data_IF_641064091607
#
_entry.id   IF_641064091607
#
_cell.length_a   1.000
_cell.length_b   1.000
_cell.length_c   1.000
_cell.angle_alpha   90.00
_cell.angle_beta   90.00
_cell.angle_gamma   90.00
#
_symmetry.space_group_name_H-M   'P 1'
#
loop_
_entity.id
_entity.type
_entity.pdbx_description
1 polymer ?
#
# COMPACT_ATOMS: atom_id res chain seq x y z
N UNK A 1 23.29 -3.27 -37.27
CA UNK A 1 23.38 -4.20 -36.60
C UNK A 1 22.09 -4.52 -35.86
N UNK A 2 22.17 -5.82 -36.13
CA UNK A 2 20.96 -6.90 -35.06
C UNK A 2 19.86 -6.20 -34.04
N UNK A 3 18.43 -6.54 -34.30
CA UNK A 3 17.41 -6.33 -33.35
C UNK A 3 18.03 -7.49 -32.96
N UNK A 4 17.60 -7.71 -31.49
CA UNK A 4 17.22 -8.82 -31.03
C UNK A 4 16.06 -8.56 -29.60
N UNK A 5 14.83 -8.86 -29.87
CA UNK A 5 13.91 -8.70 -28.17
C UNK A 5 14.18 -9.87 -27.70
N UNK A 6 14.15 -9.76 -26.45
CA UNK A 6 14.44 -10.74 -25.07
C UNK A 6 12.83 -11.44 -24.81
N UNK A 7 12.31 -12.44 -25.57
CA UNK A 7 11.42 -13.54 -25.38
C UNK A 7 11.37 -13.90 -23.72
N UNK A 8 10.44 -13.50 -23.00
CA UNK A 8 10.07 -13.95 -22.17
C UNK A 8 8.59 -14.39 -22.07
N UNK A 9 8.14 -15.11 -23.10
CA UNK A 9 6.73 -15.85 -23.15
C UNK A 9 7.53 -17.00 -22.87
N UNK A 10 7.00 -17.45 -21.30
CA UNK A 10 6.38 -18.55 -21.34
C UNK A 10 5.87 -18.48 -19.42
N UNK A 11 3.94 -19.48 -20.14
CA UNK A 11 3.96 -20.22 -18.98
C UNK A 11 2.22 -19.32 -18.43
N UNK A 12 1.70 -18.51 -19.53
CA UNK A 12 0.12 -18.87 -19.21
C UNK A 12 -0.59 -19.87 -19.81
N UNK A 13 -0.32 -21.11 -18.83
CA UNK A 13 -1.41 -22.00 -19.02
C UNK A 13 -2.66 -21.99 -19.53
N UNK A 14 -3.49 -22.04 -20.39
CA UNK A 14 -5.21 -22.12 -20.17
C UNK A 14 -5.83 -22.70 -19.09
N UNK A 15 -5.88 -22.58 -17.84
CA UNK A 15 -6.74 -23.39 -17.15
C UNK A 15 -7.70 -24.06 -17.93
N UNK A 16 -7.97 -24.69 -18.47
CA UNK A 16 -9.30 -25.43 -18.45
C UNK A 16 -9.92 -25.60 -18.04
N UNK A 17 -11.00 -24.95 -17.30
CA UNK A 17 -12.34 -25.05 -16.91
C UNK A 17 -13.05 -26.39 -17.94
N UNK A 18 -12.23 -27.43 -17.20
CA UNK A 18 -12.83 -28.85 -17.12
C UNK A 18 -14.14 -28.30 -16.30
N UNK A 19 -15.49 -27.76 -16.78
CA UNK A 19 -16.62 -27.80 -16.43
C UNK A 19 -16.41 -29.44 -15.54
N UNK A 20 -17.14 -29.55 -14.48
CA UNK A 20 -17.33 -30.93 -13.88
C UNK A 20 -18.95 -31.17 -15.05
N UNK A 21 -18.56 -31.56 -16.16
CA UNK A 21 -19.53 -32.51 -16.60
C UNK A 21 -19.99 -33.60 -15.23
N UNK A 22 -20.78 -33.58 -14.46
CA UNK A 22 -21.60 -34.04 -13.41
C UNK A 22 -23.16 -34.02 -13.21
N UNK A 23 -23.75 -33.24 -14.63
CA UNK A 23 -24.73 -33.61 -14.76
C UNK A 23 -25.72 -34.82 -16.10
N UNK A 24 -25.57 -35.98 -15.03
CA UNK A 24 -27.04 -36.33 -15.06
C UNK A 24 -26.87 -37.75 -15.90
N UNK A 25 -25.93 -38.54 -16.07
CA UNK A 25 -26.18 -39.87 -16.66
C UNK A 25 -26.41 -41.43 -15.40
N UNK A 26 -27.26 -41.16 -14.85
CA UNK A 26 -27.65 -42.19 -14.49
C UNK A 26 -28.73 -43.06 -15.31
N UNK A 27 -27.66 -43.91 -16.21
CA UNK A 27 -28.00 -44.87 -17.34
C UNK A 27 -29.06 -45.80 -16.24
N UNK A 28 -30.50 -45.04 -16.05
CA UNK A 28 -31.43 -46.42 -15.95
C UNK A 28 -31.84 -47.19 -17.31
N UNK A 29 -31.35 -48.99 -16.17
CA UNK A 29 -31.52 -49.34 -17.03
C UNK A 29 -32.79 -50.20 -17.63
N UNK A 30 -33.19 -49.67 -18.93
CA UNK A 30 -34.59 -49.03 -19.70
C UNK A 30 -34.29 -50.73 -19.86
N UNK A 31 -35.36 -51.56 -19.96
CA UNK A 31 -35.63 -53.30 -20.67
C UNK A 31 -37.34 -53.00 -21.03
N UNK A 32 -37.33 -53.78 -22.15
CA UNK A 32 -38.42 -53.57 -22.99
C UNK A 32 -39.86 -54.23 -22.55
N UNK A 33 -40.45 -53.85 -22.73
CA UNK A 33 -41.83 -54.50 -21.85
C UNK A 33 -42.98 -53.39 -21.84
N UNK A 34 -43.85 -53.88 -21.22
CA UNK A 34 -45.25 -53.48 -21.11
C UNK A 34 -45.24 -52.44 -19.77
N UNK A 35 -45.79 -51.54 -19.80
CA UNK A 35 -45.57 -50.43 -18.82
C UNK A 35 -47.04 -50.89 -17.22
N UNK A 36 -46.33 -50.87 -16.38
CA UNK A 36 -47.44 -51.17 -15.55
C UNK A 36 -48.59 -50.17 -15.20
N UNK A 37 -48.66 -49.01 -15.69
CA UNK A 37 -49.79 -48.18 -16.13
C UNK A 37 -50.29 -48.77 -16.79
N UNK A 38 -52.07 -49.32 -16.27
CA UNK A 38 -52.96 -50.37 -17.25
C UNK A 38 -53.75 -49.41 -18.40
N UNK A 39 -53.44 -48.33 -18.40
CA UNK A 39 -53.96 -47.09 -19.48
C UNK A 39 -53.13 -46.73 -19.97
N UNK A 40 -51.73 -47.06 -19.99
CA UNK A 40 -50.37 -46.27 -20.66
C UNK A 40 -51.25 -46.45 -22.39
N UNK A 41 -50.97 -45.38 -22.93
CA UNK A 41 -51.52 -45.80 -24.20
C UNK A 41 -50.25 -46.27 -25.03
N UNK A 42 -48.92 -46.49 -24.30
CA UNK A 42 -48.08 -46.94 -25.27
C UNK A 42 -47.55 -48.74 -24.84
N UNK A 43 -48.30 -49.33 -25.66
CA UNK A 43 -48.34 -51.01 -25.46
C UNK A 43 -46.82 -51.36 -25.36
N UNK A 44 -46.05 -52.32 -25.70
CA UNK A 44 -44.25 -52.28 -25.72
C UNK A 44 -43.86 -51.17 -25.96
N UNK A 45 -43.30 -51.24 -24.70
CA UNK A 45 -41.83 -50.17 -24.36
C UNK A 45 -40.86 -49.83 -24.01
N UNK A 46 -40.08 -49.17 -23.85
CA UNK A 46 -38.53 -49.23 -23.09
C UNK A 46 -39.05 -48.82 -21.39
N UNK A 47 -38.95 -49.23 -20.75
CA UNK A 47 -39.38 -49.41 -19.06
C UNK A 47 -38.00 -48.92 -18.56
N UNK A 48 -38.59 -47.86 -17.32
CA UNK A 48 -37.49 -47.60 -16.49
C UNK A 48 -37.83 -48.75 -15.31
N UNK A 49 -36.43 -49.22 -14.45
CA UNK A 49 -36.34 -50.04 -13.77
C UNK A 49 -37.12 -50.43 -12.98
N UNK A 50 -38.37 -49.33 -13.13
CA UNK A 50 -39.53 -49.60 -11.57
C UNK A 50 -41.28 -50.07 -12.54
N UNK A 51 -40.68 -50.31 -13.80
CA UNK A 51 -41.61 -50.97 -14.70
C UNK A 51 -42.77 -50.02 -15.51
N UNK A 52 -42.02 -48.85 -15.14
CA UNK A 52 -42.43 -47.39 -15.91
C UNK A 52 -42.12 -46.99 -17.25
N UNK A 53 -43.09 -46.67 -18.32
CA UNK A 53 -42.56 -45.81 -19.56
C UNK A 53 -42.07 -44.40 -19.58
N UNK A 54 -43.00 -44.01 -18.38
CA UNK A 54 -42.71 -41.95 -18.10
C UNK A 54 -42.92 -41.54 -16.87
N UNK A 55 -42.29 -40.94 -16.90
CA UNK A 55 -42.97 -39.62 -15.15
C UNK A 55 -44.01 -39.90 -15.26
N UNK A 56 -44.86 -39.33 -16.41
CA UNK A 56 -46.70 -39.20 -15.80
C UNK A 56 -46.86 -40.33 -15.97
N UNK A 57 -46.94 -41.74 -16.58
CA UNK A 57 -47.87 -43.36 -16.27
C UNK A 57 -47.05 -43.55 -14.78
N UNK A 58 -45.77 -43.47 -14.50
CA UNK A 58 -45.78 -43.62 -12.78
C UNK A 58 -46.63 -42.71 -11.57
N UNK A 59 -46.71 -41.11 -12.32
CA UNK A 59 -47.30 -40.20 -11.41
C UNK A 59 -48.68 -41.31 -11.26
N UNK A 60 -49.68 -41.31 -12.20
CA UNK A 60 -50.93 -42.06 -12.88
C UNK A 60 -50.76 -42.67 -11.78
N UNK A 61 -50.52 -44.01 -11.97
CA UNK A 61 -50.73 -45.21 -11.40
C UNK A 61 -50.41 -45.05 -9.72
N UNK A 62 -49.54 -44.13 -9.48
CA UNK A 62 -49.82 -43.55 -7.85
C UNK A 62 -51.07 -43.09 -7.33
N UNK A 63 -51.57 -41.86 -8.16
CA UNK A 63 -53.05 -41.54 -7.77
C UNK A 63 -53.73 -42.53 -7.81
N UNK A 64 -53.84 -43.81 -8.58
CA UNK A 64 -54.94 -44.88 -8.82
C UNK A 64 -54.65 -45.73 -7.64
N UNK A 65 -53.21 -46.39 -7.67
CA UNK A 65 -52.69 -47.04 -6.72
C UNK A 65 -51.56 -46.75 -5.82
N UNK A 66 -51.89 -45.77 -4.78
CA UNK A 66 -51.27 -45.60 -4.05
C UNK A 66 -50.56 -46.92 -2.90
N UNK A 67 -50.75 -47.75 -2.80
CA UNK A 67 -50.84 -48.86 -2.05
C UNK A 67 -49.95 -49.70 -2.59
N UNK A 68 -49.82 -49.82 -4.44
CA UNK A 68 -48.89 -50.59 -5.07
C UNK A 68 -47.82 -49.84 -5.42
N UNK A 69 -48.16 -48.68 -5.71
CA UNK A 69 -46.79 -47.78 -6.64
C UNK A 69 -46.12 -46.45 -5.08
N UNK A 70 -44.73 -47.83 -4.61
CA UNK A 70 -43.88 -46.55 -4.24
C UNK A 70 -43.65 -44.94 -4.20
N UNK A 71 -43.62 -44.40 -3.35
CA UNK A 71 -43.37 -42.91 -3.79
C UNK A 71 -42.37 -42.31 -4.24
N UNK A 72 -41.28 -43.12 -2.95
CA UNK A 72 -39.93 -43.02 -3.34
C UNK A 72 -39.42 -44.55 -2.61
N UNK A 73 -37.79 -44.56 -2.71
CA UNK A 73 -36.99 -45.56 -2.43
C UNK A 73 -36.31 -45.03 -1.43
N UNK A 74 -36.10 -45.60 -0.75
CA UNK A 74 -34.69 -44.81 0.67
C UNK A 74 -33.57 -44.91 0.17
N UNK A 75 -32.84 -44.06 0.33
CA UNK A 75 -31.53 -43.57 -0.61
C UNK A 75 -30.52 -44.59 0.48
N UNK A 76 -30.36 -45.42 1.67
CA UNK A 76 -29.77 -45.78 2.33
C UNK A 76 -29.79 -47.59 2.59
N UNK A 77 -31.27 -47.76 2.12
CA UNK A 77 -31.32 -49.16 2.04
C UNK A 77 -32.48 -50.07 0.86
N UNK A 78 -32.66 -48.67 0.03
CA UNK A 78 -33.35 -49.28 -1.20
C UNK A 78 -34.79 -49.32 -1.05
N UNK A 79 -35.61 -49.79 0.03
CA UNK A 79 -36.68 -50.07 0.80
C UNK A 79 -37.51 -48.91 0.12
N UNK A 80 -39.31 -49.40 -0.39
CA UNK A 80 -40.35 -48.56 -0.91
C UNK A 80 -40.27 -47.63 0.23
N UNK A 81 -40.46 -46.46 0.27
CA UNK A 81 -41.38 -45.50 0.50
C UNK A 81 -42.45 -44.75 0.38
N UNK A 82 -43.81 -44.99 1.08
CA UNK A 82 -45.07 -44.67 0.67
C UNK A 82 -44.84 -42.96 1.28
N UNK A 83 -45.80 -42.34 0.67
CA UNK A 83 -46.32 -41.16 0.37
C UNK A 83 -47.18 -40.68 2.04
N UNK A 84 -46.65 -39.81 3.08
CA UNK A 84 -47.35 -39.37 4.18
C UNK A 84 -48.66 -39.54 4.07
N UNK A 85 -49.74 -39.35 4.92
CA UNK A 85 -50.81 -38.68 4.77
C UNK A 85 -50.67 -37.18 4.76
N UNK A 86 -49.62 -36.39 5.62
CA UNK A 86 -49.39 -34.92 4.83
C UNK A 86 -48.00 -34.68 4.80
N UNK A 87 -47.69 -33.61 4.46
CA UNK A 87 -46.10 -32.68 3.85
C UNK A 87 -45.51 -33.72 2.60
N UNK A 88 -44.43 -33.39 2.44
CA UNK A 88 -43.25 -34.39 1.92
C UNK A 88 -42.90 -35.77 1.64
N UNK A 89 -43.11 -36.17 0.41
CA UNK A 89 -42.25 -38.13 0.83
C UNK A 89 -40.83 -37.81 1.19
N UNK A 90 -40.21 -38.77 2.27
CA UNK A 90 -39.34 -38.77 3.23
C UNK A 90 -38.47 -39.49 1.99
N UNK A 91 -37.34 -38.58 2.08
CA UNK A 91 -35.76 -39.72 1.63
C UNK A 91 -35.38 -40.98 1.89
N UNK A 92 -36.30 -41.46 3.37
CA UNK A 92 -35.31 -42.39 3.95
C UNK A 92 -36.99 -42.92 4.46
N UNK A 93 -36.57 -44.31 4.83
CA UNK A 93 -37.76 -45.28 5.35
C UNK A 93 -37.83 -45.17 7.08
N UNK A 94 -36.40 -44.83 7.46
CA UNK A 94 -36.28 -44.71 8.90
C UNK A 94 -35.60 -43.71 9.53
N UNK A 95 -35.30 -43.06 10.63
CA UNK A 95 -34.40 -42.23 11.60
C UNK A 95 -33.05 -42.74 11.36
N UNK A 96 -33.08 -44.54 11.87
CA UNK A 96 -32.40 -45.15 11.74
C UNK A 96 -31.53 -45.15 10.19
N UNK A 97 -32.16 -45.28 9.22
CA UNK A 97 -31.29 -45.24 7.99
C UNK A 97 -30.58 -43.86 7.43
N UNK A 98 -31.56 -42.57 7.91
CA UNK A 98 -31.04 -41.25 7.80
C UNK A 98 -29.93 -41.47 8.46
N UNK A 99 -29.86 -41.34 10.09
CA UNK A 99 -28.11 -41.44 10.70
C UNK A 99 -27.14 -41.93 10.13
N UNK A 100 -27.35 -43.66 9.47
CA UNK A 100 -26.63 -44.32 9.19
C UNK A 100 -26.37 -43.55 7.65
N UNK A 101 -27.02 -43.03 7.04
CA UNK A 101 -26.25 -42.31 5.66
C UNK A 101 -25.61 -41.10 5.96
N UNK A 102 -26.10 -40.36 7.18
CA UNK A 102 -25.56 -39.23 7.34
C UNK A 102 -24.08 -39.51 8.10
N UNK A 103 -23.72 -40.63 8.82
CA UNK A 103 -22.56 -41.02 8.92
C UNK A 103 -21.68 -41.55 8.32
N UNK A 104 -22.14 -42.25 6.78
CA UNK A 104 -21.56 -42.84 5.80
C UNK A 104 -20.77 -41.95 5.06
N UNK A 105 -21.94 -40.60 4.72
CA UNK A 105 -21.88 -39.66 3.47
C UNK A 105 -20.94 -38.16 4.36
N UNK A 106 -20.77 -38.16 5.52
CA UNK A 106 -20.52 -36.82 6.71
C UNK A 106 -20.74 -36.10 6.80
N UNK A 107 -22.00 -36.19 6.70
CA UNK A 107 -22.79 -34.89 7.58
C UNK A 107 -23.45 -35.08 8.78
N UNK A 108 -22.40 -36.09 9.61
CA UNK A 108 -22.43 -36.40 11.08
C UNK A 108 -21.06 -35.13 11.32
N UNK A 109 -20.75 -34.12 10.93
CA UNK A 109 -20.16 -32.92 11.54
C UNK A 109 -18.41 -33.40 12.35
N UNK A 110 -17.80 -33.83 11.10
CA UNK A 110 -16.21 -32.61 11.14
C UNK A 110 -15.71 -31.45 10.98
N UNK A 111 -15.92 -30.55 11.85
CA UNK A 111 -16.22 -29.23 11.40
C UNK A 111 -15.00 -28.53 10.70
N UNK A 112 -15.07 -27.45 10.47
CA UNK A 112 -14.21 -26.53 9.48
C UNK A 112 -12.47 -27.11 10.39
N UNK A 113 -11.11 -27.23 9.92
CA UNK A 113 -10.15 -27.02 10.68
C UNK A 113 -9.92 -25.33 11.67
N UNK A 114 -9.54 -25.32 12.76
CA UNK A 114 -9.12 -24.05 12.67
C UNK A 114 -7.98 -23.52 12.31
N UNK A 115 -8.37 -22.03 11.83
CA UNK A 115 -7.36 -21.44 10.89
C UNK A 115 -5.64 -21.31 11.58
N UNK A 116 -5.56 -21.33 13.26
CA UNK A 116 -4.33 -21.35 13.82
C UNK A 116 -3.72 -22.58 14.17
N UNK A 117 -4.19 -23.44 14.39
CA UNK A 117 -3.74 -24.66 15.21
C UNK A 117 -4.24 -25.65 14.83
N UNK A 118 -5.02 -25.84 13.40
CA UNK A 118 -5.62 -27.18 12.56
C UNK A 118 -6.80 -27.91 13.32
N UNK A 119 -6.63 -27.73 14.48
CA UNK A 119 -7.76 -28.44 15.55
C UNK A 119 -9.67 -28.39 14.66
N UNK A 120 -9.59 -29.66 14.59
CA UNK A 120 -11.13 -29.77 14.31
C UNK A 120 -12.13 -29.18 15.43
N UNK A 121 -12.57 -27.93 14.45
CA UNK A 121 -13.86 -27.40 14.69
C UNK A 121 -15.25 -28.37 15.14
N UNK A 122 -15.65 -28.23 16.36
CA UNK A 122 -17.40 -29.04 15.98
C UNK A 122 -18.38 -27.83 15.79
N UNK A 123 -18.69 -28.36 14.58
CA UNK A 123 -20.13 -27.35 13.78
C UNK A 123 -21.11 -27.05 15.06
N UNK A 124 -21.56 -25.96 15.18
CA UNK A 124 -22.49 -25.55 16.60
C UNK A 124 -23.80 -25.65 15.39
N UNK A 125 -24.36 -26.03 16.54
CA UNK A 125 -26.27 -26.27 16.22
C UNK A 125 -26.80 -25.33 15.65
N UNK A 126 -26.50 -23.49 15.84
CA UNK A 126 -26.98 -22.69 15.72
C UNK A 126 -25.82 -21.41 15.64
N UNK A 127 -25.90 -20.66 14.60
CA UNK A 127 -25.07 -19.23 14.17
C UNK A 127 -24.05 -19.87 13.18
N UNK A 128 -23.40 -18.89 12.80
CA UNK A 128 -21.80 -19.10 11.91
C UNK A 128 -20.87 -20.27 12.49
N UNK A 129 -20.25 -20.93 11.72
CA UNK A 129 -19.57 -21.82 12.27
C UNK A 129 -18.24 -20.99 12.42
N UNK A 130 -17.80 -21.26 13.62
CA UNK A 130 -16.42 -20.67 14.23
C UNK A 130 -14.96 -20.81 13.30
N UNK A 131 -14.37 -19.90 13.06
CA UNK A 131 -12.97 -19.95 12.08
C UNK A 131 -11.82 -20.96 13.12
N UNK A 132 -11.98 -19.88 14.38
CA UNK A 132 -10.80 -21.05 15.27
C UNK A 132 -11.80 -21.80 16.71
N UNK A 133 -10.69 -22.48 17.23
CA UNK A 133 -10.98 -23.29 18.03
C UNK A 133 -11.09 -22.88 19.41
N UNK A 134 -11.02 -21.89 19.87
CA UNK A 134 -11.21 -20.62 20.73
C UNK A 134 -10.67 -19.48 20.38
N UNK A 135 -10.84 -18.85 21.61
CA UNK A 135 -10.92 -16.73 21.62
C UNK A 135 -9.31 -16.87 21.62
N UNK A 136 -8.58 -17.55 22.46
CA UNK A 136 -6.95 -17.41 22.58
C UNK A 136 -6.29 -17.94 20.91
N UNK A 137 -7.00 -18.72 20.29
CA UNK A 137 -6.58 -18.58 18.87
C UNK A 137 -7.09 -17.49 17.82
N UNK A 138 -7.88 -17.44 17.86
CA UNK A 138 -8.18 -15.76 17.71
C UNK A 138 -7.79 -14.82 17.75
N UNK A 139 -7.62 -14.66 18.74
CA UNK A 139 -6.39 -13.59 19.56
C UNK A 139 -4.41 -13.69 18.94
N UNK A 140 -4.40 -15.12 18.94
CA UNK A 140 -3.35 -15.23 18.54
C UNK A 140 -2.91 -15.00 16.79
N UNK A 141 -4.06 -15.30 16.08
CA UNK A 141 -3.89 -14.63 14.54
C UNK A 141 -3.81 -13.18 14.31
N UNK A 142 -5.13 -12.58 15.35
CA UNK A 142 -4.66 -11.77 14.94
C UNK A 142 -3.90 -10.51 15.49
N UNK A 143 -3.19 -11.00 17.00
CA UNK A 143 -1.97 -10.73 17.31
C UNK A 143 -1.21 -11.14 16.10
N UNK A 144 -0.57 -11.95 15.36
CA UNK A 144 0.22 -12.28 14.75
C UNK A 144 0.58 -11.23 12.98
N UNK A 145 -0.66 -10.52 13.08
CA UNK A 145 -1.00 -9.82 11.62
C UNK A 145 -0.99 -8.36 12.33
N UNK A 146 -1.35 -8.09 13.87
CA UNK A 146 -0.98 -6.27 14.30
C UNK A 146 0.57 -6.43 14.36
N UNK A 147 1.31 -7.82 15.03
CA UNK A 147 2.96 -7.63 15.11
C UNK A 147 3.94 -7.25 13.83
N UNK A 148 3.09 -7.90 12.50
CA UNK A 148 3.31 -7.54 11.33
C UNK A 148 3.47 -6.63 10.87
N UNK A 149 2.26 -6.08 10.80
CA UNK A 149 2.04 -4.40 10.26
C UNK A 149 2.55 -3.22 11.18
N UNK A 150 2.84 -3.99 12.39
CA UNK A 150 3.53 -2.73 13.57
C UNK A 150 4.84 -2.70 13.02
N UNK A 151 5.61 -3.73 12.78
CA UNK A 151 6.98 -4.22 12.05
C UNK A 151 7.50 -3.33 10.76
N UNK A 152 6.01 -3.54 10.11
CA UNK A 152 6.22 -2.39 8.72
C UNK A 152 6.00 -0.75 8.88
N UNK A 153 5.40 -0.88 9.78
CA UNK A 153 5.04 0.90 10.16
C UNK A 153 6.41 1.32 10.64
N UNK A 154 6.97 0.71 11.83
CA UNK A 154 7.91 0.83 12.55
C UNK A 154 9.43 0.77 11.37
N UNK A 155 9.49 0.07 10.81
CA UNK A 155 10.36 0.18 9.67
C UNK A 155 10.82 1.35 8.91
N UNK A 156 9.25 1.96 8.25
CA UNK A 156 9.12 2.59 7.47
C UNK A 156 9.61 4.10 8.28
N UNK A 157 8.89 4.18 9.43
CA UNK A 157 9.32 5.27 10.43
C UNK A 157 10.40 5.57 10.60
N UNK A 158 11.22 4.59 10.95
CA UNK A 158 12.57 4.32 11.19
C UNK A 158 13.17 5.27 9.87
N UNK A 159 13.28 4.16 9.00
CA UNK A 159 13.77 4.97 7.52
C UNK A 159 13.71 6.78 7.00
N UNK A 160 12.44 6.87 7.48
CA UNK A 160 11.81 8.28 7.46
C UNK A 160 12.82 9.15 8.26
N UNK A 161 12.64 8.86 9.56
CA UNK A 161 13.73 9.61 10.65
C UNK A 161 14.78 10.05 10.68
N UNK A 162 15.37 8.69 9.81
CA UNK A 162 16.82 9.16 9.09
C UNK A 162 17.28 9.55 8.05
N UNK A 163 16.14 9.77 7.38
CA UNK A 163 16.00 11.24 6.23
C UNK A 163 15.81 12.44 6.55
N UNK A 164 15.12 12.21 7.66
CA UNK A 164 14.80 13.85 8.11
C UNK A 164 16.33 13.96 9.20
N UNK A 165 16.74 13.53 9.68
CA UNK A 165 17.82 13.72 10.51
C UNK A 165 18.71 14.14 9.33
N UNK A 166 19.35 13.64 8.23
CA UNK A 166 20.14 13.71 7.56
C UNK A 166 19.77 15.28 6.74
N UNK A 167 18.92 15.32 6.35
CA UNK A 167 18.36 16.94 5.86
C UNK A 167 18.31 17.88 6.77
N UNK A 168 17.88 17.76 8.08
CA UNK A 168 18.44 19.01 9.45
C UNK A 168 19.83 18.81 9.07
N UNK A 169 20.82 17.86 9.28
CA UNK A 169 22.27 17.76 9.12
C UNK A 169 22.79 18.98 8.00
N UNK A 170 22.38 18.57 7.11
CA UNK A 170 22.86 19.19 5.53
C UNK A 170 22.13 20.95 5.78
N UNK A 171 21.24 21.00 6.66
CA UNK A 171 20.73 22.55 6.36
C UNK A 171 21.45 23.43 7.78
N UNK A 172 22.12 22.65 8.82
CA UNK A 172 22.89 23.40 9.59
C UNK A 172 24.22 23.29 9.23
N UNK A 173 24.52 22.02 8.54
CA UNK A 173 25.82 22.50 7.52
C UNK A 173 26.24 23.81 6.80
N UNK A 174 25.04 24.14 5.83
CA UNK A 174 24.81 24.96 4.95
C UNK A 174 24.22 26.66 5.65
N UNK A 175 23.73 26.49 6.87
CA UNK A 175 23.24 27.49 7.80
C UNK A 175 24.63 28.28 8.11
N UNK A 176 26.01 27.17 8.56
CA UNK A 176 27.12 27.53 9.23
C UNK A 176 28.08 27.69 7.94
N UNK A 177 28.18 27.27 6.65
CA UNK A 177 28.68 27.87 5.48
C UNK A 177 28.28 29.55 5.48
N UNK A 178 27.07 29.48 5.24
CA UNK A 178 27.08 31.10 4.58
C UNK A 178 27.48 31.84 5.81
N UNK A 179 26.91 31.68 7.43
CA UNK A 179 27.59 31.77 8.25
C UNK A 179 29.22 32.72 8.35
N UNK A 180 30.03 31.65 8.02
CA UNK A 180 31.23 31.81 7.54
C UNK A 180 31.65 32.37 6.41
N UNK A 181 31.03 32.45 5.25
CA UNK A 181 31.48 33.45 4.08
C UNK A 181 31.10 34.62 4.87
N UNK A 182 29.64 35.00 5.42
CA UNK A 182 29.68 36.32 5.91
C UNK A 182 30.05 37.17 6.85
N UNK A 183 31.26 36.23 8.06
CA UNK A 183 32.11 36.82 8.45
C UNK A 183 32.96 37.31 7.54
N UNK A 184 33.53 36.27 6.28
CA UNK A 184 34.64 36.10 5.54
C UNK A 184 34.56 37.50 4.76
N UNK A 185 33.80 37.70 4.74
CA UNK A 185 32.91 39.42 3.48
C UNK A 185 33.12 39.93 4.73
N UNK A 186 32.85 40.40 5.94
CA UNK A 186 32.64 41.60 6.73
C UNK A 186 34.16 41.63 6.90
N UNK A 187 35.38 40.67 7.31
CA UNK A 187 36.28 40.87 7.57
C UNK A 187 37.16 41.41 6.06
N UNK A 188 37.00 41.19 4.96
CA UNK A 188 37.46 41.50 3.38
C UNK A 188 36.91 42.72 3.37
N UNK A 189 36.07 42.97 3.63
CA UNK A 189 35.77 44.93 3.54
C UNK A 189 35.90 45.86 4.77
N UNK A 190 36.45 45.47 6.00
CA UNK A 190 37.41 45.95 6.71
C UNK A 190 38.35 45.74 6.46
N UNK A 191 39.34 45.49 5.67
CA UNK A 191 40.42 45.32 5.39
C UNK A 191 40.78 46.25 4.10
N UNK A 192 39.38 45.99 3.17
CA UNK A 192 39.45 47.26 1.71
C UNK A 192 39.16 48.29 2.72
N UNK A 193 38.76 48.59 3.22
CA UNK A 193 38.28 49.84 3.95
C UNK A 193 39.49 50.50 4.44
N UNK A 194 40.59 49.64 5.71
CA UNK A 194 41.96 49.79 5.82
C UNK A 194 43.01 50.01 4.93
N UNK A 195 42.70 49.82 3.72
CA UNK A 195 43.82 49.67 2.68
C UNK A 195 43.60 50.77 1.78
N UNK A 196 42.17 51.42 1.84
CA UNK A 196 41.89 52.48 0.72
C UNK A 196 41.77 53.64 2.08
N UNK A 197 41.30 53.58 3.08
CA UNK A 197 41.79 54.64 4.14
C UNK A 197 43.28 54.94 3.91
N UNK A 198 44.25 54.15 4.26
CA UNK A 198 45.89 54.17 4.22
C UNK A 198 46.23 54.80 3.13
N UNK A 199 45.36 54.57 1.82
CA UNK A 199 45.75 55.26 0.23
C UNK A 199 46.03 56.59 0.38
N UNK A 200 44.77 56.85 0.84
CA UNK A 200 43.74 58.13 0.83
C UNK A 200 44.41 58.96 1.52
N UNK A 201 45.03 58.66 2.82
CA UNK A 201 46.06 59.51 3.34
C UNK A 201 47.06 59.62 3.25
N UNK A 202 47.85 59.12 2.25
CA UNK A 202 48.91 58.61 1.26
C UNK A 202 48.76 59.86 0.56
N UNK A 203 47.99 59.96 -0.51
CA UNK A 203 47.66 61.00 -1.60
C UNK A 203 47.16 62.31 -1.06
N UNK A 204 46.45 62.58 0.20
CA UNK A 204 46.30 63.78 0.84
C UNK A 204 47.43 64.49 1.26
N UNK A 205 48.38 63.37 1.83
CA UNK A 205 50.11 63.79 2.65
C UNK A 205 50.90 64.65 1.42
N UNK A 206 50.75 64.24 0.16
CA UNK A 206 51.54 63.69 -1.02
C UNK A 206 51.07 65.17 -1.63
N UNK A 207 49.65 65.38 -1.69
CA UNK A 207 49.29 66.77 -2.13
C UNK A 207 49.94 67.66 -1.09
N UNK A 208 49.88 67.83 0.29
CA UNK A 208 50.01 68.86 1.06
C UNK A 208 51.28 68.94 0.97
N UNK A 209 51.94 68.17 0.73
CA UNK A 209 53.81 68.27 0.58
C UNK A 209 54.31 69.06 -1.05
N UNK A 210 53.59 68.25 -1.78
CA UNK A 210 54.22 68.97 -3.24
C UNK A 210 53.72 69.75 -4.17
N UNK A 211 52.01 70.15 -3.13
CA UNK A 211 51.19 70.95 -4.37
C UNK A 211 50.60 71.94 -2.99
N UNK A 212 51.05 72.51 -1.98
CA UNK A 212 50.56 73.32 -1.25
C UNK A 212 49.43 74.72 -1.45
N UNK A 213 49.65 74.90 -3.29
CA UNK A 213 48.64 75.92 -3.41
C UNK A 213 46.94 75.66 -3.94
N UNK A 214 47.39 73.97 -4.12
CA UNK A 214 46.00 73.54 -4.13
C UNK A 214 45.17 73.04 -2.70
N UNK A 215 45.88 73.39 -1.63
CA UNK A 215 44.86 73.32 -0.33
C UNK A 215 44.27 74.93 -0.08
N UNK A 216 45.14 75.48 -0.64
CA UNK A 216 44.21 76.95 -0.30
C UNK A 216 43.41 77.06 -1.23
N UNK A 217 43.52 77.00 -2.07
CA UNK A 217 42.09 77.29 -3.25
C UNK A 217 40.97 75.99 -2.82
N UNK A 218 40.80 75.83 -1.88
CA UNK A 218 40.06 74.41 -1.39
C UNK A 218 38.77 74.78 -2.16
N UNK A 219 38.06 74.84 -3.14
CA UNK A 219 36.84 74.55 -3.41
C UNK A 219 36.02 73.55 -2.79
N UNK A 220 34.39 73.88 -2.04
CA UNK A 220 34.00 72.98 -1.97
C UNK A 220 33.91 71.70 -2.55
N UNK A 221 33.75 71.53 -3.63
CA UNK A 221 33.62 70.82 -4.69
C UNK A 221 35.21 70.15 -5.78
N UNK A 222 36.09 70.83 -4.67
CA UNK A 222 37.48 70.59 -5.56
C UNK A 222 37.68 69.27 -5.01
N UNK A 223 38.72 68.51 -5.98
CA UNK A 223 39.71 67.40 -5.90
C UNK A 223 40.07 66.96 -4.41
N UNK A 224 40.75 68.17 -4.03
CA UNK A 224 40.85 67.81 -2.38
C UNK A 224 40.37 68.04 -1.63
N UNK A 225 38.86 68.81 -1.76
CA UNK A 225 37.98 68.32 -1.27
C UNK A 225 37.24 66.82 -0.56
N UNK A 226 36.75 66.58 -1.65
CA UNK A 226 36.12 65.45 -2.27
C UNK A 226 37.44 64.18 -1.93
N UNK A 227 38.81 64.28 -1.51
CA UNK A 227 39.34 63.25 -1.09
C UNK A 227 39.66 63.22 0.63
N UNK A 228 39.67 64.55 0.98
CA UNK A 228 39.45 65.12 2.62
C UNK A 228 37.69 64.23 2.91
N UNK A 229 36.49 64.53 2.22
CA UNK A 229 35.65 63.54 3.01
C UNK A 229 35.82 62.07 2.38
N UNK A 230 36.49 61.36 1.88
CA UNK A 230 36.56 60.45 1.22
C UNK A 230 37.42 59.61 2.32
N UNK A 231 39.28 60.26 2.38
CA UNK A 231 39.56 59.88 3.86
C UNK A 231 38.83 60.01 5.11
N UNK A 232 38.21 60.62 5.43
CA UNK A 232 37.32 60.61 7.05
C UNK A 232 36.32 59.62 6.82
N UNK A 233 35.63 59.19 6.01
CA UNK A 233 34.99 58.35 5.52
C UNK A 233 35.27 56.73 5.68
N UNK A 234 36.54 56.74 5.31
CA UNK A 234 37.24 55.32 5.13
C UNK A 234 38.27 54.93 6.18
N UNK A 235 38.54 56.43 7.05
CA UNK A 235 39.23 56.25 8.32
C UNK A 235 38.46 56.81 9.63
N UNK A 236 38.97 57.52 10.53
CA UNK A 236 38.09 58.40 11.55
C UNK A 236 38.10 60.04 11.06
N UNK A 237 36.70 60.25 11.30
CA UNK A 237 36.21 61.77 11.19
C UNK A 237 37.55 62.72 11.37
N UNK A 238 37.74 63.71 11.30
CA UNK A 238 39.03 64.53 11.20
C UNK A 238 40.46 63.98 10.85
N UNK A 239 40.84 63.01 10.66
CA UNK A 239 41.48 62.46 9.86
C UNK A 239 42.35 63.00 8.80
N UNK A 240 41.60 63.86 8.03
CA UNK A 240 42.12 64.01 6.34
C UNK A 240 42.42 65.60 7.26
N UNK A 241 41.85 66.43 7.79
CA UNK A 241 42.25 67.51 8.29
C UNK A 241 43.58 67.51 9.57
N UNK A 242 43.66 66.59 9.90
CA UNK A 242 45.06 66.60 10.76
C UNK A 242 46.32 66.21 9.99
N UNK A 243 46.19 65.15 8.85
CA UNK A 243 46.71 64.91 7.83
C UNK A 243 47.25 66.33 6.89
N UNK A 244 46.42 66.96 6.94
CA UNK A 244 46.65 68.33 6.08
C UNK A 244 47.64 69.00 6.52
N UNK A 245 47.35 69.55 7.85
CA UNK A 245 47.56 70.08 9.07
C UNK A 245 49.36 70.19 9.20
N UNK A 246 49.75 68.45 9.23
CA UNK A 246 50.77 68.00 10.02
C UNK A 246 51.82 68.20 8.91
N UNK A 247 51.24 68.00 7.36
CA UNK A 247 52.14 67.73 6.02
C UNK A 247 52.06 69.16 5.36
N UNK A 248 51.47 70.25 5.67
CA UNK A 248 52.18 71.89 5.14
C UNK A 248 52.99 72.34 5.93
N UNK A 249 53.78 72.49 4.95
CA UNK A 249 55.29 73.12 4.93
C UNK A 249 55.10 74.34 5.52
N UNK A 250 55.41 74.76 6.06
CA UNK A 250 55.68 75.96 6.87
C UNK A 250 56.33 76.81 5.34
N UNK A 251 56.11 78.20 5.40
CA UNK A 251 56.39 78.61 4.74
C UNK A 251 57.93 79.01 4.51
N UNK A 252 58.80 78.86 5.46
CA UNK A 252 60.01 79.35 5.70
C UNK A 252 61.34 78.34 5.13
N UNK A 253 61.25 77.66 4.30
CA UNK A 253 62.20 77.13 3.17
C UNK A 253 62.07 76.89 1.73
N UNK A 254 61.00 78.37 1.35
CA UNK A 254 61.40 78.85 0.04
C UNK A 254 61.54 80.21 -0.30
N UNK A 255 62.78 80.24 0.32
CA UNK A 255 63.67 81.65 0.01
C UNK A 255 64.93 81.82 0.57
#
# INVERSE_FOLDING_TARGET
>A
MNRQPTDNETRNKPVGHTEPEGQSDRKTKNHDGYCRWEHCPNGYTRLWDDGFCSSRCRRQARKTHPDQVPAAYCRQCGKPIRKPASGPTPDFCSRQCRNRWNKIHGMNGTGQKCGECGKPIPLGKRGPDPEYCSQKCADRHRNKAARQRNSIIKAANTTHHRKLTLQADDLQDRTERVRQESDQLARNEERCRTETGTMLVRMLAMAARHDPGSIQKRTPNGFIARLAILCDRHTAPGTAAKTLTHNAIPQQEIE
#
